data_IF_218222163529
#
_entry.id   IF_218222163529
#
_cell.length_a   1.000
_cell.length_b   1.000
_cell.length_c   1.000
_cell.angle_alpha   90.00
_cell.angle_beta   90.00
_cell.angle_gamma   90.00
#
_symmetry.space_group_name_H-M   'P 1'
#
loop_
_entity.id
_entity.type
_entity.pdbx_description
1 polymer ?
#
# COMPACT_ATOMS: atom_id res chain seq x y z
N UNK A 1 10.68 -9.95 -22.08
CA UNK A 1 11.17 -10.07 -21.21
C UNK A 1 10.92 -8.57 -20.18
N UNK A 2 9.73 -8.57 -19.28
CA UNK A 2 9.81 -7.81 -18.84
C UNK A 2 11.57 -7.04 -17.20
N UNK A 3 11.69 -5.70 -17.97
CA UNK A 3 12.85 -5.47 -17.10
C UNK A 3 12.34 -5.42 -15.53
N UNK A 4 13.22 -6.33 -14.73
CA UNK A 4 12.72 -5.86 -13.46
C UNK A 4 12.83 -4.36 -12.78
N UNK A 5 11.79 -3.79 -12.55
CA UNK A 5 12.12 -2.53 -11.51
C UNK A 5 12.41 -3.10 -10.24
N UNK A 6 13.64 -3.48 -9.85
CA UNK A 6 14.65 -3.61 -8.82
C UNK A 6 14.73 -2.28 -8.50
N UNK A 7 13.44 -1.61 -7.32
CA UNK A 7 14.19 -0.25 -6.84
C UNK A 7 15.25 0.27 -6.66
N UNK A 8 15.80 1.03 -7.68
CA UNK A 8 17.20 0.76 -7.87
C UNK A 8 17.74 1.72 -6.63
N UNK A 9 18.95 1.02 -6.16
CA UNK A 9 19.41 1.02 -5.19
C UNK A 9 20.33 2.19 -4.96
N UNK A 10 21.01 2.82 -6.03
CA UNK A 10 21.51 4.08 -6.00
C UNK A 10 20.81 5.48 -5.87
N UNK A 11 19.10 5.43 -5.33
CA UNK A 11 18.50 6.50 -5.37
C UNK A 11 17.97 6.40 -4.08
N UNK A 12 17.22 7.77 -3.29
CA UNK A 12 16.49 7.34 -1.82
C UNK A 12 15.41 6.57 -2.45
N UNK A 13 14.66 6.13 -1.47
CA UNK A 13 13.04 5.46 -1.74
C UNK A 13 12.54 6.96 -1.04
N UNK A 14 11.53 6.81 -1.75
CA UNK A 14 10.53 7.99 -1.54
C UNK A 14 8.60 7.89 -1.23
N UNK A 15 8.82 7.46 -0.20
CA UNK A 15 7.46 7.00 0.36
C UNK A 15 6.73 8.17 1.31
N UNK A 16 5.35 8.21 0.46
CA UNK A 16 4.93 9.44 1.13
C UNK A 16 3.57 8.71 1.98
N UNK A 17 3.49 9.15 2.98
CA UNK A 17 1.92 8.72 4.15
C UNK A 17 0.75 9.59 3.62
N UNK A 18 -0.52 9.04 4.69
CA UNK A 18 -1.56 9.84 4.41
C UNK A 18 -1.45 11.82 4.95
N UNK A 19 -2.09 12.30 4.48
CA UNK A 19 -2.43 13.95 4.62
C UNK A 19 -2.11 14.91 3.96
N UNK A 20 -1.08 14.82 3.00
CA UNK A 20 -0.40 15.87 1.97
C UNK A 20 -1.66 16.65 0.90
N UNK A 21 -1.84 17.28 1.82
CA UNK A 21 -3.29 18.78 1.46
C UNK A 21 -2.51 19.09 0.12
N UNK A 22 -1.26 19.57 -0.56
CA UNK A 22 -0.92 19.79 -1.60
C UNK A 22 0.06 18.18 -2.55
N UNK A 23 -0.55 16.76 -2.30
CA UNK A 23 0.10 15.97 -3.13
C UNK A 23 -0.70 16.18 -4.50
N UNK A 24 -0.97 17.06 -4.90
CA UNK A 24 -1.11 17.50 -6.63
C UNK A 24 -0.45 18.29 -7.00
N UNK A 25 0.09 19.11 -5.92
CA UNK A 25 1.13 19.81 -6.55
C UNK A 25 2.47 18.93 -5.96
N UNK A 26 2.74 18.27 -5.32
CA UNK A 26 3.73 17.42 -5.27
C UNK A 26 3.96 16.66 -6.84
N UNK A 27 3.29 16.02 -7.06
CA UNK A 27 2.70 15.12 -8.23
C UNK A 27 2.97 15.65 -9.40
N UNK A 28 2.64 17.24 -9.40
CA UNK A 28 2.66 18.51 -10.85
C UNK A 28 3.89 18.89 -11.00
N UNK A 29 4.78 18.69 -10.03
CA UNK A 29 5.99 19.60 -10.40
C UNK A 29 7.11 18.94 -10.54
N UNK A 30 7.90 18.95 -11.70
CA UNK A 30 8.63 18.56 -12.66
C UNK A 30 9.92 18.63 -11.75
N UNK A 31 10.55 19.59 -11.00
CA UNK A 31 11.20 19.68 -10.47
C UNK A 31 11.58 18.96 -8.70
N UNK A 32 10.97 18.18 -8.93
CA UNK A 32 10.48 17.04 -7.57
C UNK A 32 11.00 15.91 -8.24
N UNK A 33 11.94 14.95 -7.21
CA UNK A 33 12.18 13.88 -7.12
C UNK A 33 11.18 12.44 -7.61
N UNK A 34 11.05 11.85 -8.51
CA UNK A 34 10.33 10.56 -8.61
C UNK A 34 9.31 10.19 -7.03
N UNK A 35 8.45 9.67 -7.05
CA UNK A 35 8.14 9.67 -5.50
C UNK A 35 7.68 7.96 -5.91
N UNK A 36 8.03 7.13 -5.18
CA UNK A 36 8.19 5.29 -5.32
C UNK A 36 6.79 5.06 -4.68
N UNK A 37 6.62 6.00 -4.00
CA UNK A 37 5.52 4.81 -3.35
C UNK A 37 4.27 5.82 -2.61
N UNK A 38 3.09 6.35 -2.68
CA UNK A 38 1.81 6.77 -2.13
C UNK A 38 1.21 6.08 -1.53
N UNK A 39 0.75 6.24 -0.10
CA UNK A 39 0.04 5.79 0.61
C UNK A 39 -0.76 6.64 0.88
N UNK A 40 -2.29 6.26 0.61
CA UNK A 40 -3.44 7.21 1.14
C UNK A 40 -4.69 6.43 1.81
N UNK A 41 -5.76 7.62 1.82
CA UNK A 41 -6.79 6.52 2.55
C UNK A 41 -7.66 6.12 1.22
N UNK A 42 -9.03 5.65 0.87
CA UNK A 42 -9.38 5.85 -0.09
C UNK A 42 -10.70 6.77 -0.23
N UNK A 43 -10.76 7.75 0.66
CA UNK A 43 -11.49 8.72 0.92
C UNK A 43 -10.64 10.32 -0.32
N UNK A 44 -9.27 10.15 0.75
CA UNK A 44 -8.27 10.91 0.36
C UNK A 44 -7.92 10.52 -1.69
N UNK A 45 -7.85 9.62 -1.96
CA UNK A 45 -7.89 8.40 -3.73
C UNK A 45 -9.09 9.41 -4.42
N UNK A 46 -10.29 9.26 -3.66
CA UNK A 46 -11.74 9.97 -4.35
C UNK A 46 -11.14 11.39 -4.61
N UNK A 47 -11.23 12.27 -3.63
CA UNK A 47 -10.95 13.75 -3.83
C UNK A 47 -9.54 14.08 -5.13
N UNK A 48 -8.74 13.05 -4.81
CA UNK A 48 -7.86 13.86 -5.83
C UNK A 48 -7.43 13.16 -6.86
N UNK A 49 -8.45 12.14 -7.41
CA UNK A 49 -8.97 11.57 -8.55
C UNK A 49 -10.12 12.11 -8.87
N UNK A 50 -10.71 12.91 -8.20
CA UNK A 50 -11.71 13.94 -8.47
C UNK A 50 -13.27 13.13 -8.70
N UNK A 51 -13.39 11.67 -8.22
CA UNK A 51 -14.43 10.79 -8.02
C UNK A 51 -15.17 10.88 -6.83
N UNK A 52 -16.75 11.14 -6.92
CA UNK A 52 -17.56 11.47 -5.59
C UNK A 52 -17.09 9.67 -4.57
N UNK A 53 -16.80 10.50 -3.26
CA UNK A 53 -16.32 9.11 -2.21
C UNK A 53 -17.88 8.11 -2.72
N UNK A 54 -17.12 6.90 -2.69
CA UNK A 54 -18.35 5.63 -2.10
C UNK A 54 -19.17 6.09 -0.90
N UNK A 55 -19.96 6.08 -0.68
CA UNK A 55 -20.92 5.72 0.46
C UNK A 55 -20.82 4.36 1.01
N UNK A 56 -20.60 4.18 2.65
CA UNK A 56 -19.83 2.90 3.00
C UNK A 56 -20.91 1.84 2.80
N UNK A 57 -22.31 2.18 2.85
CA UNK A 57 -23.23 1.23 2.59
C UNK A 57 -23.54 0.50 1.49
N UNK A 58 -22.42 0.46 0.33
CA UNK A 58 -22.05 -0.42 -1.11
C UNK A 58 -20.67 -1.00 -0.95
N UNK A 59 -21.03 -2.15 -0.13
CA UNK A 59 -19.82 -3.14 -0.48
C UNK A 59 -19.14 -3.43 -1.68
N UNK A 60 -20.26 -4.22 -2.52
CA UNK A 60 -19.73 -4.48 -3.91
C UNK A 60 -19.03 -3.77 -4.91
N UNK A 61 -19.85 -2.64 -4.95
CA UNK A 61 -19.08 -1.16 -5.45
C UNK A 61 -17.69 -0.80 -5.21
N UNK A 62 -17.12 -0.98 -3.89
CA UNK A 62 -15.87 -0.41 -3.44
C UNK A 62 -14.68 -0.94 -4.14
N UNK A 63 -15.11 -2.61 -4.85
CA UNK A 63 -13.82 -2.47 -5.86
C UNK A 63 -13.66 -1.79 -7.00
N UNK A 64 -14.56 -2.16 -7.84
CA UNK A 64 -14.68 -0.78 -8.82
C UNK A 64 -14.30 0.53 -8.73
N UNK A 65 -15.20 0.99 -7.76
CA UNK A 65 -14.67 2.38 -7.27
C UNK A 65 -13.38 2.74 -7.08
N UNK A 66 -12.52 1.60 -6.59
CA UNK A 66 -11.03 1.54 -6.48
C UNK A 66 -10.31 1.83 -6.99
N UNK A 67 -10.82 0.85 -8.10
CA UNK A 67 -10.20 0.58 -9.36
C UNK A 67 -10.56 2.01 -10.38
N UNK A 68 -11.16 2.34 -10.55
CA UNK A 68 -11.31 3.38 -11.55
C UNK A 68 -10.90 4.83 -10.34
N UNK A 69 -10.27 4.74 -9.26
CA UNK A 69 -9.46 5.56 -9.08
C UNK A 69 -7.93 5.26 -9.11
N UNK A 70 -7.59 4.42 -8.87
CA UNK A 70 -6.51 3.85 -9.40
C UNK A 70 -6.26 3.93 -10.84
N UNK A 71 -6.82 3.93 -11.76
CA UNK A 71 -6.94 4.27 -13.31
C UNK A 71 -6.58 5.58 -13.90
N UNK A 72 -7.29 6.44 -13.69
CA UNK A 72 -6.93 7.49 -13.09
C UNK A 72 -5.63 7.79 -12.82
N UNK A 73 -5.26 7.66 -11.79
CA UNK A 73 -4.08 7.89 -11.10
C UNK A 73 -2.58 7.11 -12.15
N UNK A 74 -3.21 6.28 -12.87
CA UNK A 74 -2.12 5.49 -13.58
C UNK A 74 -1.91 6.55 -14.86
N UNK A 75 -3.17 7.25 -15.78
CA UNK A 75 -3.16 8.25 -16.34
C UNK A 75 -2.90 9.48 -15.79
N UNK A 76 -2.74 9.67 -15.21
CA UNK A 76 -2.69 11.19 -15.19
C UNK A 76 -1.00 11.32 -14.09
N UNK A 77 -0.50 10.40 -13.63
CA UNK A 77 0.67 10.60 -12.58
C UNK A 77 1.60 9.54 -12.56
N UNK A 78 1.56 8.44 -13.16
CA UNK A 78 2.48 7.07 -13.80
C UNK A 78 3.66 7.25 -14.00
N UNK A 79 4.02 8.38 -14.67
CA UNK A 79 5.38 9.55 -14.92
C UNK A 79 6.02 10.18 -13.55
N UNK A 80 5.39 9.92 -12.64
CA UNK A 80 5.96 11.03 -11.52
C UNK A 80 5.58 9.88 -10.02
N UNK A 81 4.82 9.01 -10.27
CA UNK A 81 4.54 8.25 -9.38
C UNK A 81 4.45 6.25 -9.56
N UNK A 82 5.14 5.62 -9.26
CA UNK A 82 5.46 4.27 -9.13
C UNK A 82 4.36 3.64 -8.53
N UNK A 83 4.07 3.22 -7.44
CA UNK A 83 3.26 2.69 -6.69
C UNK A 83 1.87 3.51 -6.06
N UNK A 84 0.64 3.04 -5.73
CA UNK A 84 -0.59 3.70 -5.26
C UNK A 84 -0.72 2.41 -4.45
N UNK A 85 -1.10 3.43 -3.01
CA UNK A 85 -1.32 2.34 -2.14
C UNK A 85 -3.14 2.98 -1.24
N UNK A 86 -3.82 2.26 -1.06
CA UNK A 86 -5.28 2.53 -0.80
C UNK A 86 -5.48 1.93 -0.17
N UNK A 87 -5.52 2.47 1.91
CA UNK A 87 -6.23 1.84 2.50
C UNK A 87 -7.68 2.30 2.85
N UNK A 88 -8.19 1.69 3.83
CA UNK A 88 -9.65 2.05 4.20
C UNK A 88 -10.02 1.02 5.46
N UNK A 89 -9.18 1.42 6.69
CA UNK A 89 -9.65 0.79 7.83
C UNK A 89 -9.23 -0.76 7.88
N UNK A 90 -10.86 -1.33 8.03
CA UNK A 90 -10.77 -2.50 8.48
C UNK A 90 -11.08 -3.46 7.46
N UNK A 91 -11.70 -2.39 5.84
CA UNK A 91 -11.66 -2.97 4.66
C UNK A 91 -10.65 -3.89 3.95
N UNK A 92 -10.75 -4.22 2.54
CA UNK A 92 -9.73 -3.95 1.83
C UNK A 92 -8.33 -2.98 1.57
N UNK A 93 -7.82 -3.94 1.16
CA UNK A 93 -6.50 -2.46 0.70
C UNK A 93 -5.90 -3.09 -0.52
N UNK A 94 -5.31 -2.25 -1.25
CA UNK A 94 -4.99 -2.45 -2.69
C UNK A 94 -3.73 -1.63 -2.80
N UNK A 95 -2.59 -2.56 -3.85
CA UNK A 95 -1.40 -1.74 -3.95
C UNK A 95 -2.08 -1.95 -5.72
N UNK A 96 -1.49 -0.35 -6.54
CA UNK A 96 -1.59 -0.22 -7.71
C UNK A 96 0.07 -0.29 -8.26
N UNK A 97 0.04 -0.97 -9.40
CA UNK A 97 1.85 -0.38 -10.04
C UNK A 97 1.28 0.16 -11.47
N UNK A 98 1.34 1.63 -11.33
CA UNK A 98 0.94 2.14 -11.96
C UNK A 98 1.16 2.50 -13.31
N UNK A 99 2.77 2.52 -13.67
CA UNK A 99 3.32 2.12 -15.24
C UNK A 99 3.03 0.91 -15.47
N UNK A 100 3.05 -0.47 -14.92
CA UNK A 100 2.56 -1.74 -15.45
C UNK A 100 1.51 -1.74 -15.50
N UNK A 101 0.33 -1.02 -15.45
CA UNK A 101 -1.32 -1.40 -15.47
C UNK A 101 -1.66 -2.22 -14.75
N UNK A 102 -1.46 -2.27 -13.85
CA UNK A 102 -1.63 -3.70 -12.72
C UNK A 102 -1.67 -3.92 -11.39
N UNK A 103 -2.62 -4.43 -10.45
CA UNK A 103 -2.84 -4.41 -9.09
C UNK A 103 -3.16 -5.74 -8.04
N UNK A 104 -2.66 -5.53 -6.64
CA UNK A 104 -3.14 -6.76 -6.00
C UNK A 104 -3.93 -5.84 -4.79
N UNK A 105 -5.10 -6.99 -4.45
CA UNK A 105 -5.51 -6.70 -3.42
C UNK A 105 -6.17 -7.29 -2.07
N UNK A 106 -5.93 -6.65 -1.02
CA UNK A 106 -5.90 -7.42 0.22
C UNK A 106 -7.04 -7.56 1.08
N UNK A 107 -7.38 -8.71 1.30
CA UNK A 107 -8.61 -9.10 2.38
C UNK A 107 -7.69 -8.98 3.72
N UNK A 108 -8.20 -8.29 5.00
CA UNK A 108 -8.18 -8.30 5.96
C UNK A 108 -8.46 -9.67 6.89
N UNK A 109 -7.87 -10.09 7.97
CA UNK A 109 -8.80 -10.75 8.85
C UNK A 109 -9.95 -10.06 9.77
N UNK A 110 -10.80 -10.38 9.88
CA UNK A 110 -11.83 -9.82 11.02
C UNK A 110 -11.55 -9.66 12.56
N UNK A 111 -11.09 -8.60 12.98
CA UNK A 111 -10.51 -8.70 14.30
C UNK A 111 -11.15 -7.75 15.02
N UNK A 112 -11.16 -7.77 16.26
CA UNK A 112 -12.08 -6.90 17.16
C UNK A 112 -11.45 -5.80 17.79
N UNK A 113 -11.47 -4.81 16.76
CA UNK A 113 -10.68 -3.21 17.56
C UNK A 113 -10.96 -2.56 18.51
N UNK A 114 -9.89 -2.40 18.97
CA UNK A 114 -10.04 -1.60 20.55
C UNK A 114 -9.72 0.06 20.39
N UNK A 115 -8.62 -0.11 19.60
CA UNK A 115 -8.22 1.24 19.41
C UNK A 115 -7.51 1.51 17.52
N UNK A 116 -8.66 2.35 16.66
CA UNK A 116 -7.71 2.27 15.62
C UNK A 116 -6.83 3.66 14.95
N UNK A 117 -6.39 4.76 16.04
CA UNK A 117 -5.75 5.68 15.71
C UNK A 117 -4.55 5.25 15.59
N UNK A 118 -3.70 5.95 14.45
CA UNK A 118 -2.22 5.75 14.28
C UNK A 118 -2.22 4.43 13.53
N UNK A 119 -2.90 3.59 13.03
CA UNK A 119 -3.23 2.53 12.24
C UNK A 119 -2.05 3.20 10.39
N UNK A 120 -2.58 3.86 10.19
CA UNK A 120 -1.95 4.59 9.13
C UNK A 120 -0.46 4.89 9.09
N UNK A 121 -0.16 5.17 10.40
CA UNK A 121 1.09 5.66 10.77
C UNK A 121 2.25 3.86 10.60
N UNK A 122 1.52 3.32 11.31
CA UNK A 122 1.88 1.67 11.67
C UNK A 122 2.05 1.22 10.19
N UNK A 123 1.18 1.10 9.84
CA UNK A 123 1.22 0.47 8.74
C UNK A 123 2.47 1.08 7.37
N UNK A 124 2.71 2.38 7.42
CA UNK A 124 3.47 2.97 6.75
C UNK A 124 5.05 2.75 6.61
N UNK A 125 5.10 2.88 8.11
CA UNK A 125 6.12 2.84 9.08
C UNK A 125 6.93 1.14 9.06
N UNK A 126 6.03 0.41 9.20
CA UNK A 126 6.11 -0.96 8.98
C UNK A 126 6.65 -1.22 7.70
N UNK A 127 6.12 -0.89 6.20
CA UNK A 127 5.99 -0.75 5.01
C UNK A 127 7.19 -0.61 5.01
N UNK A 128 7.82 1.04 5.27
CA UNK A 128 8.94 1.39 5.20
C UNK A 128 10.14 0.40 5.70
N UNK A 129 10.45 0.26 6.72
CA UNK A 129 11.53 -0.75 7.36
C UNK A 129 11.23 -1.81 6.80
N UNK A 130 10.25 -2.71 6.10
CA UNK A 130 10.65 -3.83 5.12
C UNK A 130 11.29 -3.63 3.72
N UNK A 131 10.63 -2.66 3.50
CA UNK A 131 11.43 -2.06 1.80
C UNK A 131 13.30 -1.60 2.11
N UNK A 132 12.97 -1.15 3.24
CA UNK A 132 14.69 -0.34 3.31
C UNK A 132 15.53 -1.65 4.14
N UNK A 133 15.13 -2.85 4.90
CA UNK A 133 15.89 -4.12 4.49
C UNK A 133 15.85 -5.23 3.70
N UNK A 134 14.68 -4.84 2.47
CA UNK A 134 14.81 -5.30 1.40
C UNK A 134 16.12 -4.96 0.57
N UNK A 135 16.07 -3.94 0.48
CA UNK A 135 16.68 -3.01 -0.54
C UNK A 135 18.21 -3.37 0.14
N UNK A 136 19.15 -3.42 1.29
CA UNK A 136 20.05 -3.82 1.99
C UNK A 136 20.36 -5.16 1.68
N UNK A 137 19.37 -6.41 2.05
CA UNK A 137 19.63 -7.40 1.47
C UNK A 137 19.27 -8.18 0.31
N UNK A 138 19.15 -7.34 -0.46
CA UNK A 138 18.70 -7.84 -2.10
C UNK A 138 17.27 -8.72 -1.91
N UNK A 139 16.34 -8.53 -0.95
CA UNK A 139 15.24 -9.32 -0.35
C UNK A 139 15.01 -10.67 -0.25
N UNK A 140 16.21 -11.38 -0.23
CA UNK A 140 16.32 -12.91 -0.02
C UNK A 140 16.49 -13.37 0.75
N UNK A 141 16.55 -12.78 1.62
CA UNK A 141 15.83 -13.37 3.63
C UNK A 141 14.98 -13.33 3.36
N UNK A 142 13.73 -11.73 3.69
CA UNK A 142 12.25 -11.76 3.32
C UNK A 142 11.78 -12.99 2.68
N UNK A 143 12.78 -12.71 1.40
CA UNK A 143 11.49 -13.69 0.45
C UNK A 143 11.45 -15.14 0.67
N UNK A 144 12.46 -15.82 0.96
CA UNK A 144 12.95 -17.11 1.53
C UNK A 144 11.97 -17.61 2.79
N UNK A 145 11.94 -16.43 3.58
CA UNK A 145 11.21 -16.92 4.57
C UNK A 145 9.60 -17.06 4.47
N UNK A 146 9.32 -16.21 3.72
CA UNK A 146 8.33 -15.63 3.27
C UNK A 146 7.42 -16.52 2.06
N UNK A 147 8.52 -17.12 1.51
CA UNK A 147 8.17 -18.09 -0.02
C UNK A 147 6.93 -17.31 -0.84
N UNK A 148 7.34 -15.94 -0.70
CA UNK A 148 6.63 -15.41 -2.24
C UNK A 148 7.23 -15.92 -3.29
N UNK A 149 6.44 -15.71 -4.66
CA UNK A 149 7.33 -16.06 -5.78
C UNK A 149 7.84 -14.79 -6.28
N UNK A 150 9.27 -14.87 -6.80
CA UNK A 150 10.34 -13.99 -6.83
C UNK A 150 9.58 -12.97 -7.81
N UNK A 151 8.58 -13.10 -8.14
CA UNK A 151 7.71 -11.55 -9.51
C UNK A 151 7.25 -11.07 -8.43
N UNK A 152 6.73 -11.47 -7.43
CA UNK A 152 6.12 -10.29 -6.66
C UNK A 152 6.63 -9.02 -5.97
N UNK A 153 6.45 -7.95 -6.36
CA UNK A 153 6.98 -7.02 -6.19
C UNK A 153 7.41 -6.59 -4.93
N UNK A 154 8.29 -5.87 -4.11
CA UNK A 154 8.82 -5.80 -2.86
C UNK A 154 7.59 -4.95 -2.18
N UNK A 155 6.86 -4.00 -2.99
CA UNK A 155 6.06 -3.04 -2.35
C UNK A 155 4.86 -3.76 -2.09
N UNK A 156 4.33 -5.12 -2.67
CA UNK A 156 3.21 -5.70 -2.11
C UNK A 156 3.98 -6.48 -0.99
N UNK A 157 4.80 -6.69 -0.79
CA UNK A 157 5.49 -8.00 0.54
C UNK A 157 5.25 -6.81 1.33
N UNK A 158 6.13 -5.64 1.60
CA UNK A 158 6.05 -4.65 2.31
C UNK A 158 4.63 -4.79 2.53
N UNK A 159 3.79 -4.37 2.25
CA UNK A 159 2.05 -3.29 2.18
C UNK A 159 1.68 -4.55 3.49
N UNK A 160 1.92 -6.45 2.59
CA UNK A 160 1.13 -7.17 3.29
C UNK A 160 1.59 -7.12 4.86
N UNK A 161 2.86 -7.18 5.16
CA UNK A 161 3.48 -6.18 6.45
C UNK A 161 2.84 -5.61 7.55
N UNK A 162 2.90 -4.37 6.09
CA UNK A 162 1.88 -2.86 6.95
C UNK A 162 0.62 -3.35 7.44
N UNK A 163 -0.14 -3.78 7.05
CA UNK A 163 -1.57 -4.27 6.81
C UNK A 163 -1.11 -5.44 8.35
N UNK A 164 -0.72 -6.12 8.24
CA UNK A 164 -0.43 -6.81 9.35
C UNK A 164 0.02 -6.27 10.92
N UNK A 165 0.64 -5.23 10.97
CA UNK A 165 1.41 -4.48 12.10
C UNK A 165 -0.14 -3.46 11.87
N UNK A 166 -0.44 -2.63 11.15
CA UNK A 166 -2.04 -2.04 11.61
C UNK A 166 -2.86 -2.70 11.89
N UNK A 167 -2.85 -4.11 11.55
CA UNK A 167 -4.25 -4.59 12.19
C UNK A 167 -3.63 -5.35 13.63
N UNK A 168 -2.38 -5.55 13.90
CA UNK A 168 -2.04 -5.83 15.00
C UNK A 168 -2.24 -4.05 16.69
N UNK A 169 -2.17 -3.22 15.68
CA UNK A 169 -2.04 -2.21 16.12
C UNK A 169 -3.07 -1.65 17.04
N UNK A 170 -4.50 -2.05 15.91
CA UNK A 170 -5.47 -2.05 16.18
C UNK A 170 -6.41 -2.54 17.71
N UNK A 171 -5.24 -3.50 18.27
CA UNK A 171 -5.98 -4.59 19.06
C UNK A 171 -5.05 -4.14 20.77
N UNK A 172 -4.32 -3.03 20.22
CA UNK A 172 -3.86 -2.28 21.74
C UNK A 172 -4.48 -1.22 21.83
N UNK A 173 -4.35 -0.63 23.51
CA UNK A 173 -4.96 0.53 24.14
C UNK A 173 -4.43 1.75 23.42
N UNK A 174 -2.99 1.94 23.23
CA UNK A 174 -1.70 2.85 23.14
C UNK A 174 -2.07 2.74 21.62
N UNK A 175 -1.27 4.54 21.24
CA UNK A 175 -0.74 4.80 19.71
C UNK A 175 0.48 3.99 19.47
N UNK A 176 0.34 3.26 18.67
CA UNK A 176 2.08 2.99 18.32
C UNK A 176 2.66 1.67 18.71
N UNK A 177 1.82 1.00 19.38
CA UNK A 177 2.12 0.09 20.52
C UNK A 177 1.67 -1.62 19.43
N UNK A 178 2.60 -2.74 19.36
CA UNK A 178 2.00 -3.71 18.32
C UNK A 178 3.14 -4.97 19.32
N UNK A 179 2.36 -6.29 18.78
CA UNK A 179 2.91 -7.84 19.45
C UNK A 179 3.61 -8.59 18.12
N UNK A 180 4.93 -8.51 17.74
CA UNK A 180 5.33 -9.12 17.09
C UNK A 180 4.33 -10.64 16.37
N UNK A 181 4.59 -11.33 17.39
CA UNK A 181 3.41 -12.61 17.29
C UNK A 181 2.13 -12.64 16.71
N UNK A 182 1.52 -11.60 16.96
CA UNK A 182 0.27 -11.04 16.72
C UNK A 182 0.27 -10.65 15.05
N UNK A 183 1.70 -9.61 14.75
CA UNK A 183 1.92 -9.55 13.11
C UNK A 183 1.63 -10.73 12.33
N UNK A 184 2.80 -11.73 12.80
CA UNK A 184 2.46 -12.92 12.21
C UNK A 184 1.95 -13.54 11.95
N UNK A 185 0.98 -13.95 13.13
CA UNK A 185 -0.43 -14.38 12.94
C UNK A 185 -1.36 -13.78 12.33
N UNK A 186 -1.39 -12.51 11.83
CA UNK A 186 -1.90 -11.61 11.19
C UNK A 186 -1.93 -11.86 9.62
N UNK A 187 -0.63 -11.55 9.70
CA UNK A 187 0.04 -11.46 8.63
C UNK A 187 -0.23 -12.88 7.55
N UNK A 188 0.03 -14.22 8.14
CA UNK A 188 -0.76 -15.02 7.75
C UNK A 188 -1.97 -16.01 7.31
N UNK A 189 -3.18 -14.74 7.95
CA UNK A 189 -4.17 -14.63 7.57
C UNK A 189 -5.03 -13.63 6.36
N UNK A 190 -4.18 -12.63 6.21
CA UNK A 190 -4.15 -11.23 5.61
C UNK A 190 -4.57 -12.23 3.58
N UNK A 191 -4.98 -12.58 3.18
CA UNK A 191 -5.07 -13.27 2.18
C UNK A 191 -4.99 -11.88 0.67
N UNK A 192 -4.55 -12.06 -0.16
CA UNK A 192 -3.58 -11.57 -1.50
C UNK A 192 -3.72 -12.17 -2.38
N UNK A 193 -4.59 -11.43 -3.01
CA UNK A 193 -4.76 -11.70 -4.48
C UNK A 193 -3.71 -12.10 -5.82
N UNK A 194 -3.56 -12.82 -6.65
CA UNK A 194 -2.92 -12.71 -7.83
C UNK A 194 -2.62 -11.60 -8.39
N UNK A 195 -1.84 -11.29 -9.44
CA UNK A 195 -1.58 -10.07 -9.94
C UNK A 195 -2.51 -9.76 -11.06
N UNK A 196 -3.55 -8.92 -10.63
CA UNK A 196 -4.69 -7.93 -11.67
C UNK A 196 -4.27 -7.20 -12.81
N UNK A 197 -4.96 -6.84 -14.09
CA UNK A 197 -4.82 -5.93 -15.10
C UNK A 197 -5.84 -4.91 -14.83
N UNK A 198 -5.27 -3.58 -14.63
CA UNK A 198 -6.19 -2.90 -15.05
C UNK A 198 -6.82 -2.20 -16.50
N UNK A 199 -7.59 -1.73 -16.33
CA UNK A 199 -8.83 -1.16 -17.90
C UNK A 199 -8.40 -0.19 -18.32
#
# INVERSE_FOLDING_TARGET
MARKTAITKNLPLVVIADAYKNITNLLSNEKHPMIDILKINVFEGSFIAEIPPLDDSDTLKRNEHVISIGNIFSERFSQYLQYLIMTDGGKPAWCFDLKNKRYWYFVLPKIKVVNPIGCGDTCTSVLSSILSQMRNTDGKEVREKLKFNDDTPDVVIGLKWGLAAASAKTLTLTGGDFDEKVILQLFDQIKMSEEMKMH
#
